data_IF_485091567490
#
_entry.id   IF_485091567490
#
_cell.length_a   1.000
_cell.length_b   1.000
_cell.length_c   1.000
_cell.angle_alpha   90.00
_cell.angle_beta   90.00
_cell.angle_gamma   90.00
#
_symmetry.space_group_name_H-M   'P 1'
#
loop_
_entity.id
_entity.type
_entity.pdbx_description
1 polymer ?
#
# COMPACT_ATOMS: atom_id res chain seq x y z
N UNK A 1 20.17 -14.17 -7.82
CA UNK A 1 18.92 -13.80 -8.67
C UNK A 1 18.99 -12.64 -9.80
N UNK A 2 19.41 -12.80 -10.67
CA UNK A 2 19.07 -11.73 -11.74
C UNK A 2 17.99 -10.94 -12.13
N UNK A 3 17.78 -9.48 -11.75
CA UNK A 3 16.43 -8.56 -11.76
C UNK A 3 16.47 -7.95 -12.83
N UNK A 4 16.82 -8.89 -14.10
CA UNK A 4 17.20 -8.90 -15.31
C UNK A 4 15.55 -8.72 -15.66
N UNK A 5 15.18 -8.03 -16.50
CA UNK A 5 14.09 -7.00 -16.84
C UNK A 5 12.71 -6.12 -15.37
N UNK A 6 13.24 -5.86 -14.76
CA UNK A 6 12.11 -5.09 -13.70
C UNK A 6 11.83 -3.88 -14.96
N UNK A 7 10.75 -3.40 -14.46
CA UNK A 7 10.45 -1.96 -15.60
C UNK A 7 11.11 -0.85 -14.96
N UNK A 8 11.61 -0.24 -15.64
CA UNK A 8 12.35 1.31 -15.92
C UNK A 8 11.90 2.24 -14.50
N UNK A 9 11.10 2.13 -14.43
CA UNK A 9 10.71 3.67 -14.36
C UNK A 9 10.55 2.71 -12.60
N UNK A 10 10.23 1.98 -12.22
CA UNK A 10 10.51 0.92 -11.07
C UNK A 10 11.58 0.93 -10.41
N UNK A 11 12.75 0.93 -11.42
CA UNK A 11 13.64 0.64 -10.78
C UNK A 11 14.73 2.06 -10.84
N UNK A 12 14.21 3.14 -11.26
CA UNK A 12 14.96 4.15 -11.47
C UNK A 12 14.05 5.21 -9.84
N UNK A 13 12.85 4.89 -9.45
CA UNK A 13 12.45 5.04 -8.02
C UNK A 13 12.82 4.13 -7.09
N UNK A 14 13.37 2.74 -7.25
CA UNK A 14 13.87 2.12 -6.11
C UNK A 14 15.39 3.10 -5.58
N UNK A 15 16.21 3.32 -6.98
CA UNK A 15 17.60 3.90 -6.83
C UNK A 15 16.97 5.33 -6.54
N UNK A 16 16.19 6.05 -6.53
CA UNK A 16 16.30 7.39 -5.90
C UNK A 16 15.79 7.35 -4.51
N UNK A 17 15.22 6.26 -4.43
CA UNK A 17 14.82 6.20 -2.81
C UNK A 17 15.85 5.59 -1.96
N UNK A 18 16.78 4.97 -2.35
CA UNK A 18 18.14 4.35 -1.92
C UNK A 18 19.05 5.29 -1.95
N UNK A 19 19.30 6.36 -2.39
CA UNK A 19 20.09 7.49 -3.19
C UNK A 19 19.44 8.06 -2.08
N UNK A 20 18.39 8.86 -1.68
CA UNK A 20 17.80 9.68 -0.36
C UNK A 20 18.19 8.98 1.20
N UNK A 21 18.10 7.99 1.42
CA UNK A 21 18.95 6.71 2.37
C UNK A 21 19.69 7.07 2.57
N UNK A 22 20.60 6.95 1.52
CA UNK A 22 22.13 6.45 1.88
C UNK A 22 22.60 8.19 2.12
N UNK A 23 21.73 9.66 1.82
CA UNK A 23 22.30 10.36 1.97
C UNK A 23 22.08 11.11 3.64
N UNK A 24 20.97 10.14 3.43
CA UNK A 24 20.20 10.58 4.91
C UNK A 24 21.10 10.06 5.70
N UNK A 25 21.69 8.77 6.37
CA UNK A 25 22.61 7.89 6.54
C UNK A 25 23.83 8.38 6.86
N UNK A 26 24.43 9.10 5.79
CA UNK A 26 25.80 10.37 5.31
C UNK A 26 25.75 11.01 6.39
N UNK A 27 24.45 11.79 6.73
CA UNK A 27 23.81 12.70 7.33
C UNK A 27 24.24 12.63 8.31
N UNK A 28 23.29 11.57 9.09
CA UNK A 28 23.60 10.96 10.77
C UNK A 28 24.56 10.88 11.25
N UNK A 29 25.64 10.21 10.34
CA UNK A 29 26.75 9.49 10.86
C UNK A 29 28.30 10.29 11.00
N UNK A 30 28.00 11.30 9.37
CA UNK A 30 29.14 12.55 9.22
C UNK A 30 28.91 13.08 9.41
N UNK A 31 27.76 14.04 9.44
CA UNK A 31 27.33 15.60 9.50
C UNK A 31 26.96 16.23 8.33
N UNK A 32 26.80 14.86 7.21
CA UNK A 32 26.95 15.93 5.75
C UNK A 32 25.88 16.84 5.66
N UNK A 33 25.66 18.14 4.81
CA UNK A 33 24.76 18.84 4.58
C UNK A 33 22.92 18.07 4.07
N UNK A 34 22.24 18.66 3.79
CA UNK A 34 20.95 17.81 3.14
C UNK A 34 20.92 17.93 1.54
N UNK A 35 21.84 18.96 0.87
CA UNK A 35 21.94 19.10 -0.44
C UNK A 35 22.62 17.65 -0.92
N UNK A 36 21.90 17.55 -2.13
CA UNK A 36 22.90 16.33 -3.38
C UNK A 36 24.08 16.91 -3.78
N UNK A 37 24.90 18.32 -3.76
CA UNK A 37 26.20 18.22 -3.90
C UNK A 37 26.79 18.56 -2.87
N UNK A 38 26.69 18.81 -1.49
CA UNK A 38 27.29 18.44 -0.22
C UNK A 38 27.94 17.05 0.22
N UNK A 39 26.86 16.10 -0.43
CA UNK A 39 26.60 14.60 0.00
C UNK A 39 28.04 14.34 -1.60
N UNK A 40 27.87 14.91 -2.49
CA UNK A 40 28.57 14.72 -3.47
C UNK A 40 29.88 14.88 -3.42
N UNK A 41 30.28 16.23 -3.38
CA UNK A 41 31.71 16.75 -2.26
C UNK A 41 32.06 16.15 -0.82
N UNK A 42 31.22 15.31 0.05
CA UNK A 42 32.07 14.55 1.16
C UNK A 42 32.59 13.25 0.37
N UNK A 43 31.91 12.43 -0.15
CA UNK A 43 32.06 11.33 -1.08
C UNK A 43 33.46 11.84 -1.90
N UNK A 44 33.93 13.02 -2.38
CA UNK A 44 35.02 12.82 -3.36
C UNK A 44 36.05 13.40 -3.05
N UNK A 45 35.87 14.84 -2.11
CA UNK A 45 36.85 15.24 -1.51
C UNK A 45 36.80 15.37 0.16
N UNK A 46 35.95 14.62 0.39
CA UNK A 46 36.00 14.57 2.12
C UNK A 46 37.25 13.87 2.68
N UNK A 47 37.18 13.90 4.38
CA UNK A 47 38.34 13.38 4.52
C UNK A 47 37.45 12.08 6.44
N UNK A 48 36.67 11.96 5.56
CA UNK A 48 36.02 10.65 6.38
C UNK A 48 35.88 9.12 5.33
N UNK A 49 35.04 8.19 6.22
CA UNK A 49 35.15 7.19 5.05
C UNK A 49 34.18 7.22 4.11
N UNK A 50 33.03 8.32 4.29
CA UNK A 50 32.12 8.59 2.60
C UNK A 50 33.86 8.65 1.47
N UNK A 51 34.83 9.21 1.60
CA UNK A 51 35.52 9.32 0.49
C UNK A 51 35.96 7.82 -0.33
N UNK A 52 35.75 7.03 0.23
CA UNK A 52 35.56 5.73 -0.62
C UNK A 52 34.50 5.03 -1.38
N UNK A 53 33.45 6.11 -1.38
CA UNK A 53 32.27 6.29 -2.31
C UNK A 53 32.15 7.35 -3.39
N UNK A 54 34.00 7.94 -3.39
CA UNK A 54 33.74 9.60 -4.35
C UNK A 54 33.95 8.63 -5.99
N UNK A 55 34.05 7.61 -6.05
CA UNK A 55 34.07 7.04 -7.50
C UNK A 55 32.90 6.46 -8.40
N UNK A 56 31.60 6.44 -7.35
CA UNK A 56 30.63 6.64 -7.69
C UNK A 56 29.50 7.80 -8.22
N UNK A 57 28.93 7.11 -9.81
CA UNK A 57 28.11 8.48 -10.77
C UNK A 57 27.01 8.72 -9.53
N UNK A 58 27.24 9.74 -8.16
CA UNK A 58 25.78 9.80 -7.88
C UNK A 58 25.06 10.82 -8.14
N UNK A 59 25.48 11.90 -8.95
CA UNK A 59 24.06 12.34 -9.80
C UNK A 59 23.83 11.60 -10.58
N UNK A 60 24.29 10.42 -10.88
CA UNK A 60 23.10 10.13 -11.60
C UNK A 60 22.25 8.45 -10.86
N UNK A 61 22.53 8.56 -9.98
CA UNK A 61 22.16 7.79 -8.56
C UNK A 61 20.94 8.52 -8.14
N UNK A 62 20.96 9.71 -7.79
CA UNK A 62 20.13 10.35 -7.22
C UNK A 62 18.91 10.45 -7.81
N UNK A 63 19.05 10.72 -8.83
CA UNK A 63 17.85 11.20 -10.05
C UNK A 63 17.26 10.14 -10.98
N UNK A 64 17.71 9.14 -10.44
CA UNK A 64 17.54 7.20 -11.17
C UNK A 64 18.14 7.36 -12.82
N UNK A 65 18.91 7.91 -12.95
CA UNK A 65 19.89 8.02 -14.27
C UNK A 65 20.50 6.79 -14.78
N UNK A 66 21.22 6.36 -13.73
CA UNK A 66 21.78 4.99 -13.79
C UNK A 66 21.36 4.33 -12.28
N UNK A 67 21.40 2.99 -12.48
CA UNK A 67 21.43 1.73 -11.18
C UNK A 67 22.80 1.46 -11.06
N UNK A 68 22.85 1.21 -10.02
CA UNK A 68 23.63 0.52 -8.79
C UNK A 68 23.78 -0.86 -9.39
N UNK A 69 25.10 -1.30 -9.44
CA UNK A 69 24.76 -2.66 -9.54
C UNK A 69 25.40 -3.36 -7.81
N UNK A 70 25.15 -4.22 -7.69
CA UNK A 70 25.24 -5.22 -6.30
C UNK A 70 26.23 -4.67 -5.40
N UNK A 71 27.71 -4.95 -6.14
CA UNK A 71 29.01 -4.50 -5.93
C UNK A 71 28.84 -2.68 -5.47
N UNK A 72 28.39 -2.26 -5.70
CA UNK A 72 28.23 -0.67 -5.40
C UNK A 72 27.57 -0.96 -4.41
N UNK A 73 26.53 -1.47 -4.15
CA UNK A 73 25.49 -1.29 -3.17
C UNK A 73 26.42 -1.91 -1.92
N UNK A 74 26.51 -3.22 -2.16
CA UNK A 74 27.71 -3.48 -0.85
C UNK A 74 28.79 -2.75 -0.01
N UNK A 75 29.56 -1.97 -1.46
CA UNK A 75 30.19 -0.90 -1.00
C UNK A 75 30.09 0.09 -0.60
N UNK A 76 28.53 0.76 -0.57
CA UNK A 76 28.32 1.82 0.36
C UNK A 76 27.96 1.26 1.93
N UNK A 77 27.26 -0.31 1.98
CA UNK A 77 26.80 -0.67 3.19
C UNK A 77 27.89 -1.04 3.98
N UNK A 78 29.35 -1.15 3.34
CA UNK A 78 30.23 -0.97 4.53
C UNK A 78 31.03 -0.21 4.70
N UNK A 79 29.91 0.77 4.31
CA UNK A 79 30.97 2.52 5.00
C UNK A 79 29.38 3.56 5.46
N UNK A 80 27.94 2.95 4.98
CA UNK A 80 27.14 2.95 5.53
C UNK A 80 26.37 2.13 6.00
N UNK A 81 26.34 1.40 7.17
CA UNK A 81 25.85 0.66 7.16
C UNK A 81 24.41 0.57 7.58
N UNK A 82 22.82 -0.45 7.15
CA UNK A 82 21.99 -0.68 6.93
C UNK A 82 21.23 0.07 5.94
N UNK A 83 21.97 0.34 4.71
CA UNK A 83 21.29 1.37 3.78
C UNK A 83 20.92 0.57 2.61
N UNK A 84 21.86 -0.86 2.25
CA UNK A 84 21.19 -1.71 1.48
C UNK A 84 20.05 -2.08 1.66
N UNK A 85 19.23 -2.71 2.76
CA UNK A 85 17.58 -3.08 3.18
C UNK A 85 16.65 -1.98 1.87
N UNK A 86 16.57 -0.37 2.21
CA UNK A 86 16.25 0.19 1.37
C UNK A 86 16.70 0.04 -0.32
N UNK A 87 17.93 -0.54 -0.84
CA UNK A 87 17.45 -0.97 -2.25
C UNK A 87 17.13 -2.42 -2.13
N UNK A 88 17.15 -2.84 -1.26
CA UNK A 88 16.69 -4.49 -1.87
C UNK A 88 15.35 -4.97 -1.58
N UNK A 89 14.36 -4.10 -0.79
CA UNK A 89 12.88 -4.51 -0.32
C UNK A 89 12.29 -3.32 -0.54
N UNK A 90 12.82 -2.02 0.35
CA UNK A 90 11.82 -0.80 0.32
C UNK A 90 12.24 0.02 1.34
N UNK A 91 10.94 0.73 1.64
CA UNK A 91 10.58 2.33 2.90
C UNK A 91 10.17 0.97 4.33
N UNK A 92 11.16 1.36 5.41
CA UNK A 92 10.67 0.37 6.60
C UNK A 92 11.11 -1.23 6.21
N UNK A 93 11.92 -1.58 5.51
CA UNK A 93 11.97 -3.08 4.89
C UNK A 93 11.00 -3.95 4.31
N UNK A 94 10.26 -3.23 3.80
CA UNK A 94 9.04 -3.97 2.98
C UNK A 94 9.92 -4.25 2.24
N UNK A 95 8.94 -5.74 1.08
CA UNK A 95 9.28 -6.21 0.15
C UNK A 95 8.50 -5.30 -1.14
N UNK A 96 8.28 -4.26 -0.86
CA UNK A 96 8.02 -3.24 -1.75
C UNK A 96 8.34 -3.07 -3.47
N UNK A 97 9.53 -3.68 -3.92
CA UNK A 97 10.27 -3.40 -4.96
C UNK A 97 9.87 -4.40 -5.41
N UNK A 98 9.70 -5.60 -4.53
CA UNK A 98 9.64 -7.24 -5.43
C UNK A 98 8.13 -7.43 -5.75
N UNK A 99 7.37 -6.39 -4.92
CA UNK A 99 5.55 -6.97 -5.41
C UNK A 99 5.41 -5.68 -6.38
N UNK A 100 6.32 -4.64 -6.69
CA UNK A 100 5.77 -3.24 -7.71
C UNK A 100 6.40 -4.49 -8.68
N UNK A 101 7.43 -5.19 -8.89
CA UNK A 101 7.63 -6.35 -10.11
C UNK A 101 7.09 -7.14 -10.49
N UNK A 102 6.12 -7.32 -9.51
CA UNK A 102 4.57 -8.99 -9.50
C UNK A 102 5.39 -9.89 -9.46
N UNK A 103 5.89 -9.64 -8.21
CA UNK A 103 6.30 -11.65 -7.49
C UNK A 103 5.33 -11.62 -6.67
N UNK A 104 4.55 -12.48 -7.77
CA UNK A 104 3.41 -13.31 -6.28
C UNK A 104 3.72 -13.93 -5.25
N UNK A 105 4.70 -14.43 -4.93
CA UNK A 105 5.60 -15.30 -4.02
C UNK A 105 5.51 -14.16 -3.02
N UNK A 106 6.24 -13.27 -3.23
CA UNK A 106 6.47 -12.09 -2.28
C UNK A 106 5.56 -11.23 -2.01
N UNK A 107 4.37 -10.96 -2.82
CA UNK A 107 2.94 -10.82 -2.77
C UNK A 107 2.07 -11.32 -1.48
N UNK A 108 1.55 -12.65 -1.73
CA UNK A 108 1.55 -13.87 -0.97
C UNK A 108 1.94 -13.45 0.27
N UNK A 109 3.53 -14.13 0.72
CA UNK A 109 4.02 -13.94 2.12
C UNK A 109 3.68 -12.22 2.79
N UNK A 110 3.43 -11.08 1.91
CA UNK A 110 3.06 -9.77 2.29
C UNK A 110 1.76 -9.74 3.20
N UNK A 111 0.58 -10.10 2.29
CA UNK A 111 -0.91 -10.26 2.61
C UNK A 111 -0.56 -11.10 3.79
N UNK A 112 -0.32 -12.57 3.32
CA UNK A 112 -0.36 -13.08 4.74
C UNK A 112 0.16 -13.06 6.19
N UNK A 113 1.30 -12.07 6.14
CA UNK A 113 2.36 -11.32 7.12
C UNK A 113 1.53 -10.53 7.37
N UNK A 114 0.28 -9.49 7.35
CA UNK A 114 0.10 -8.23 7.18
C UNK A 114 -1.67 -9.09 8.03
N UNK A 115 -2.16 -10.12 7.27
CA UNK A 115 -3.60 -10.68 7.78
C UNK A 115 -2.65 -11.29 9.41
N UNK A 116 -1.77 -11.98 9.29
CA UNK A 116 -0.96 -12.92 10.59
C UNK A 116 -1.48 -11.72 11.74
N UNK A 117 -0.39 -10.55 11.56
CA UNK A 117 -0.37 -9.61 12.67
C UNK A 117 -2.01 -8.66 12.82
N UNK A 118 -2.95 -8.94 12.18
CA UNK A 118 -3.63 -8.19 12.72
C UNK A 118 -4.72 -9.60 13.31
N UNK A 119 -5.45 -10.46 12.75
CA UNK A 119 -5.63 -11.38 13.52
C UNK A 119 -5.45 -12.69 13.85
N UNK A 120 -4.16 -12.91 13.85
CA UNK A 120 -3.42 -14.15 14.31
C UNK A 120 -2.56 -15.03 13.47
N UNK A 121 -1.79 -15.68 13.83
CA UNK A 121 -1.31 -16.92 13.14
C UNK A 121 -1.77 -17.73 12.63
N UNK A 122 -3.16 -18.01 12.81
CA UNK A 122 -3.98 -18.86 12.27
C UNK A 122 -5.36 -18.15 11.10
N UNK A 123 -4.96 -17.48 11.11
CA UNK A 123 -5.85 -16.50 10.31
C UNK A 123 -6.01 -16.94 8.78
N UNK A 124 -5.02 -16.54 7.52
CA UNK A 124 -5.38 -16.73 6.92
C UNK A 124 -5.16 -18.26 6.02
N UNK A 125 -4.94 -19.00 7.33
CA UNK A 125 -4.56 -20.84 6.90
C UNK A 125 -5.80 -21.31 6.28
N UNK A 126 -6.04 -21.38 5.20
CA UNK A 126 -6.93 -22.02 4.30
C UNK A 126 -7.91 -21.07 3.98
N UNK A 127 -7.71 -19.46 3.57
CA UNK A 127 -8.55 -18.95 3.45
C UNK A 127 -8.00 -18.57 1.84
N UNK A 128 -9.15 -18.70 0.62
CA UNK A 128 -8.59 -18.01 -0.49
C UNK A 128 -8.46 -16.63 -0.63
N UNK A 129 -7.72 -16.33 -1.57
CA UNK A 129 -7.42 -15.06 -2.47
C UNK A 129 -8.59 -13.93 -1.99
N UNK A 130 -10.24 -14.59 -2.49
CA UNK A 130 -11.13 -13.85 -2.23
C UNK A 130 -11.52 -13.08 -0.89
N UNK A 131 -11.39 -14.66 0.32
CA UNK A 131 -11.13 -14.19 2.18
C UNK A 131 -10.08 -13.67 2.15
N UNK A 132 -9.41 -13.61 1.75
CA UNK A 132 -7.86 -12.88 2.12
C UNK A 132 -7.96 -11.18 2.08
N UNK A 133 -8.82 -10.94 0.85
CA UNK A 133 -9.11 -9.79 0.53
C UNK A 133 -9.81 -9.08 1.01
N UNK A 134 -10.81 -10.05 1.42
CA UNK A 134 -11.81 -9.27 2.13
C UNK A 134 -11.80 -8.95 3.88
N UNK A 135 -10.49 -9.90 4.23
CA UNK A 135 -10.29 -9.62 5.71
C UNK A 135 -9.52 -8.02 5.34
N UNK A 136 -8.91 -8.32 4.39
CA UNK A 136 -6.90 -6.97 4.50
C UNK A 136 -8.45 -5.76 4.46
N UNK A 137 -9.29 -5.53 3.24
CA UNK A 137 -10.24 -4.22 3.08
C UNK A 137 -11.26 -3.93 3.93
N UNK A 138 -11.62 -5.19 5.47
CA UNK A 138 -12.47 -4.77 5.86
C UNK A 138 -12.55 -3.51 6.95
N UNK A 139 -10.67 -3.11 7.06
CA UNK A 139 -10.86 -1.55 8.14
C UNK A 139 -11.34 -0.87 6.99
N UNK A 140 -10.95 -0.66 6.11
CA UNK A 140 -11.50 0.34 4.92
C UNK A 140 -13.43 0.31 5.20
N UNK A 141 -13.92 -0.31 5.16
CA UNK A 141 -15.26 -0.94 5.33
C UNK A 141 -15.78 -0.75 6.71
N UNK A 142 -14.91 -0.24 7.63
CA UNK A 142 -15.47 -0.64 9.16
C UNK A 142 -15.82 1.13 9.39
N UNK A 143 -16.45 1.96 8.49
CA UNK A 143 -17.43 3.03 8.82
C UNK A 143 -18.70 2.93 9.03
N UNK A 144 -19.34 3.73 10.05
CA UNK A 144 -21.22 3.64 10.15
C UNK A 144 -21.32 4.24 8.82
N UNK A 145 -22.62 2.84 8.13
CA UNK A 145 -23.20 3.49 6.91
C UNK A 145 -24.25 4.71 6.90
N UNK A 146 -25.10 5.16 7.83
CA UNK A 146 -25.70 6.00 7.62
C UNK A 146 -25.00 7.31 7.10
N UNK A 147 -24.06 7.67 7.82
CA UNK A 147 -23.13 8.90 7.56
C UNK A 147 -22.45 8.87 5.94
N UNK A 148 -22.03 7.76 5.67
CA UNK A 148 -21.58 7.51 4.41
C UNK A 148 -22.54 8.04 3.56
N UNK A 149 -23.54 7.20 3.61
CA UNK A 149 -24.99 6.98 2.54
C UNK A 149 -25.44 8.19 2.77
N UNK A 150 -25.54 9.16 3.10
CA UNK A 150 -26.00 10.32 3.64
C UNK A 150 -24.75 11.48 2.92
N UNK A 151 -23.68 11.40 3.12
CA UNK A 151 -22.61 12.61 2.46
C UNK A 151 -22.22 11.68 0.63
N UNK A 152 -22.54 10.48 0.22
CA UNK A 152 -22.86 10.50 -0.94
C UNK A 152 -24.01 10.60 -1.32
N UNK A 153 -25.36 11.11 -0.93
CA UNK A 153 -26.33 11.37 -1.64
C UNK A 153 -26.14 12.75 -1.98
N UNK A 154 -25.48 13.31 -1.04
CA UNK A 154 -24.97 15.18 -1.03
C UNK A 154 -24.37 15.24 -2.35
N UNK A 155 -23.53 14.39 -2.47
CA UNK A 155 -22.60 14.75 -3.63
C UNK A 155 -22.74 13.92 -4.96
N UNK A 156 -24.50 13.68 -4.82
CA UNK A 156 -25.22 12.80 -6.29
C UNK A 156 -24.82 11.58 -6.86
N UNK A 157 -23.71 11.04 -5.85
CA UNK A 157 -23.13 9.45 -6.20
C UNK A 157 -23.97 8.91 -5.99
N UNK A 158 -24.96 8.99 -4.85
CA UNK A 158 -26.57 8.12 -4.61
C UNK A 158 -27.41 8.96 -4.67
N UNK A 159 -28.96 8.50 -5.59
CA UNK A 159 -30.10 8.62 -5.49
C UNK A 159 -30.81 8.40 -4.28
N UNK A 160 -32.19 9.15 -3.61
CA UNK A 160 -32.34 8.97 -2.97
C UNK A 160 -33.29 7.51 -3.39
N UNK A 161 -33.31 6.88 -2.06
CA UNK A 161 -34.18 5.61 -2.30
C UNK A 161 -33.61 4.23 -3.49
N UNK A 162 -32.31 4.70 -4.16
CA UNK A 162 -31.63 3.99 -4.44
C UNK A 162 -31.20 2.41 -4.23
N UNK A 163 -31.23 1.25 -4.49
CA UNK A 163 -31.06 0.29 -3.53
C UNK A 163 -29.08 0.13 -3.89
N UNK A 164 -28.71 0.28 -2.46
CA UNK A 164 -27.56 0.10 -2.31
C UNK A 164 -26.95 -1.75 -2.58
N UNK A 165 -25.40 -1.42 -2.85
CA UNK A 165 -24.96 -2.98 -3.19
C UNK A 165 -24.81 -3.98 -1.71
N UNK A 166 -25.26 -3.65 -0.72
CA UNK A 166 -25.38 -4.20 0.44
C UNK A 166 -27.40 -4.08 1.18
N UNK A 167 -28.08 -3.14 0.43
CA UNK A 167 -29.54 -2.73 0.70
C UNK A 167 -30.36 -4.39 1.03
N UNK A 168 -29.85 -5.43 0.37
CA UNK A 168 -30.98 -6.96 0.59
C UNK A 168 -30.51 -7.53 2.29
N UNK A 169 -29.16 -7.01 2.37
CA UNK A 169 -28.71 -7.70 3.64
C UNK A 169 -29.35 -6.80 4.59
N UNK A 170 -28.94 -5.13 4.84
CA UNK A 170 -29.54 -4.58 5.62
C UNK A 170 -31.18 -5.14 6.08
N UNK A 171 -31.82 -5.12 4.86
CA UNK A 171 -33.11 -5.36 5.02
C UNK A 171 -33.50 -6.51 5.88
N UNK A 172 -32.62 -7.68 5.69
CA UNK A 172 -32.54 -8.75 6.83
C UNK A 172 -32.19 -8.94 8.02
N UNK A 173 -31.53 -7.43 8.46
CA UNK A 173 -31.09 -7.43 10.13
C UNK A 173 -32.39 -6.53 10.34
N UNK A 174 -33.02 -5.44 9.52
CA UNK A 174 -34.18 -4.48 9.97
C UNK A 174 -34.75 -5.51 10.19
N UNK A 175 -35.54 -6.57 9.51
CA UNK A 175 -36.25 -7.22 10.15
C UNK A 175 -36.32 -8.28 10.85
N UNK A 176 -34.95 -8.17 11.64
CA UNK A 176 -34.40 -9.49 13.20
C UNK A 176 -34.19 -10.46 12.31
N UNK A 177 -34.13 -10.89 11.28
CA UNK A 177 -33.80 -12.26 10.67
C UNK A 177 -32.24 -12.37 10.56
N UNK A 178 -31.22 -11.18 10.43
CA UNK A 178 -30.05 -11.61 11.20
C UNK A 178 -29.75 -10.61 12.34
N UNK A 179 -29.12 -10.58 13.23
CA UNK A 179 -28.91 -10.49 14.40
C UNK A 179 -26.96 -9.79 14.40
N UNK A 180 -26.81 -8.56 14.28
CA UNK A 180 -25.60 -7.66 14.05
C UNK A 180 -24.62 -7.15 15.60
N UNK A 181 -23.71 -7.92 15.46
CA UNK A 181 -22.86 -7.17 17.05
C UNK A 181 -23.07 -5.58 16.48
N UNK A 182 -23.76 -4.75 17.65
CA UNK A 182 -23.59 -3.36 17.14
C UNK A 182 -23.21 -2.98 17.96
N UNK A 183 -21.80 -2.45 17.54
CA UNK A 183 -21.13 -1.85 18.33
C UNK A 183 -20.74 -0.49 18.12
N UNK A 184 -21.36 0.10 19.57
CA UNK A 184 -22.04 2.18 19.78
C UNK A 184 -23.36 1.84 18.96
N UNK A 185 -23.97 0.93 18.34
CA UNK A 185 -25.27 1.50 18.35
C UNK A 185 -25.10 1.73 16.53
N UNK A 186 -24.60 1.79 15.74
CA UNK A 186 -24.01 1.39 14.57
C UNK A 186 -24.02 0.66 13.66
N UNK A 187 -24.91 0.68 12.40
CA UNK A 187 -24.44 -0.82 11.09
C UNK A 187 -23.20 -0.11 10.70
N UNK A 188 -22.26 -1.06 10.31
CA UNK A 188 -21.23 -0.79 9.95
C UNK A 188 -21.28 -1.84 8.63
N UNK A 189 -20.70 -1.64 7.30
CA UNK A 189 -20.80 -1.77 6.33
C UNK A 189 -19.54 -3.56 6.49
N UNK A 190 -18.73 -3.24 7.09
CA UNK A 190 -17.68 -4.56 7.33
C UNK A 190 -18.53 -5.68 8.46
N UNK A 191 -19.94 -5.21 9.21
CA UNK A 191 -20.57 -6.29 10.13
C UNK A 191 -21.22 -6.58 8.82
N UNK A 192 -22.22 -5.99 8.48
CA UNK A 192 -23.35 -6.65 7.37
C UNK A 192 -22.50 -7.95 6.30
N UNK A 193 -21.35 -7.31 5.57
CA UNK A 193 -20.77 -8.41 4.79
C UNK A 193 -20.08 -9.35 5.26
N UNK A 194 -19.47 -9.12 6.88
CA UNK A 194 -18.77 -10.41 7.81
C UNK A 194 -20.51 -11.58 8.07
N UNK A 195 -21.42 -11.16 7.99
CA UNK A 195 -22.71 -11.89 7.52
C UNK A 195 -22.89 -12.81 6.28
N UNK A 196 -21.95 -12.37 5.27
CA UNK A 196 -22.90 -13.31 4.30
C UNK A 196 -21.62 -14.55 4.20
N UNK A 197 -22.16 -15.20 3.63
CA UNK A 197 -21.22 -16.26 2.63
C UNK A 197 -20.28 -16.16 1.63
N UNK A 198 -19.14 -16.45 1.62
CA UNK A 198 -18.10 -16.09 0.70
C UNK A 198 -18.36 -15.63 -0.47
N UNK A 199 -18.72 -15.96 -1.20
CA UNK A 199 -19.38 -15.96 -2.47
C UNK A 199 -20.14 -15.02 -2.63
N UNK A 200 -20.99 -14.31 -1.87
CA UNK A 200 -21.93 -13.23 -1.71
C UNK A 200 -21.35 -12.12 -1.26
N UNK A 201 -19.73 -12.38 -0.29
CA UNK A 201 -19.05 -11.10 0.18
C UNK A 201 -18.34 -10.35 -0.58
N UNK A 202 -17.65 -11.46 -1.74
CA UNK A 202 -16.80 -10.56 -3.00
C UNK A 202 -17.71 -10.50 -3.87
N UNK A 203 -18.83 -10.77 -4.29
CA UNK A 203 -19.86 -10.04 -5.41
C UNK A 203 -20.61 -8.96 -4.70
N UNK A 204 -20.63 -8.44 -3.35
CA UNK A 204 -21.14 -7.33 -2.41
C UNK A 204 -20.07 -6.46 -2.65
N UNK A 205 -18.67 -6.78 -2.32
CA UNK A 205 -17.50 -6.34 -2.27
C UNK A 205 -17.06 -4.98 -3.47
N UNK A 206 -17.02 -6.27 -4.84
CA UNK A 206 -16.75 -6.17 -5.99
C UNK A 206 -17.89 -4.65 -6.28
N UNK A 207 -19.08 -4.70 -6.17
CA UNK A 207 -20.45 -4.11 -6.37
C UNK A 207 -20.58 -2.52 -6.07
N UNK A 208 -19.66 -2.90 -4.40
CA UNK A 208 -19.07 -1.87 -3.42
C UNK A 208 -18.72 -0.50 -3.93
N UNK A 209 -17.58 -1.38 -4.37
CA UNK A 209 -16.57 -1.08 -5.20
C UNK A 209 -16.73 -0.75 -6.41
N UNK A 210 -17.31 -0.86 -7.22
CA UNK A 210 -17.86 -0.57 -8.42
C UNK A 210 -18.89 0.49 -8.20
N UNK A 211 -19.38 0.55 -7.53
CA UNK A 211 -20.68 1.67 -7.07
C UNK A 211 -20.13 2.77 -6.64
N UNK A 212 -19.34 3.26 -5.70
CA UNK A 212 -18.18 3.81 -5.04
C UNK A 212 -16.95 4.24 -5.52
N UNK A 213 -16.43 3.73 -5.92
CA UNK A 213 -15.12 3.71 -6.36
C UNK A 213 -14.19 3.80 -5.17
N UNK A 214 -12.92 4.70 -5.62
CA UNK A 214 -12.02 5.35 -4.81
C UNK A 214 -12.80 6.20 -3.87
N UNK A 215 -13.65 6.71 -3.81
CA UNK A 215 -14.28 7.17 -2.67
C UNK A 215 -14.60 6.36 -0.86
N UNK A 216 -15.08 4.83 -1.36
CA UNK A 216 -14.73 4.01 -0.34
C UNK A 216 -13.25 4.35 0.87
N UNK A 217 -12.26 4.51 -0.40
CA UNK A 217 -10.95 4.87 0.72
C UNK A 217 -10.78 5.99 1.28
N UNK A 218 -10.97 6.63 0.00
CA UNK A 218 -10.51 8.02 0.85
C UNK A 218 -11.35 8.58 1.96
N UNK A 219 -13.06 8.22 1.79
CA UNK A 219 -14.30 8.66 3.01
C UNK A 219 -13.36 7.93 4.46
N UNK A 220 -13.11 6.32 4.06
CA UNK A 220 -12.29 5.63 5.55
C UNK A 220 -11.17 6.05 5.80
N UNK A 221 -10.46 7.30 5.00
CA UNK A 221 -8.92 7.41 5.60
C UNK A 221 -9.31 9.40 5.99
N UNK A 222 -9.83 9.88 5.50
CA UNK A 222 -10.38 11.15 6.20
C UNK A 222 -10.73 10.83 7.80
N UNK A 223 -11.79 9.61 8.23
CA UNK A 223 -11.87 9.67 9.28
C UNK A 223 -11.21 9.19 10.14
N UNK A 224 -9.83 7.99 9.32
CA UNK A 224 -8.75 7.54 10.09
C UNK A 224 -7.72 8.60 10.75
N UNK A 225 -7.60 9.83 9.75
CA UNK A 225 -6.36 11.02 9.88
C UNK A 225 -6.90 12.12 10.50
N UNK A 226 -8.22 12.13 10.95
CA UNK A 226 -8.94 12.87 11.94
C UNK A 226 -8.70 12.56 13.17
N UNK A 227 -8.21 10.89 13.70
CA UNK A 227 -8.35 10.43 14.49
C UNK A 227 -9.97 9.91 15.29
N UNK A 228 -10.73 10.23 14.16
CA UNK A 228 -12.50 10.06 14.76
C UNK A 228 -11.99 7.96 15.37
N UNK A 229 -11.52 7.23 13.76
CA UNK A 229 -11.12 5.64 13.99
C UNK A 229 -9.73 5.26 13.55
N UNK A 230 -9.58 4.00 14.67
CA UNK A 230 -8.35 3.42 14.03
C UNK A 230 -8.99 2.34 12.78
N UNK A 231 -8.36 2.47 11.15
CA UNK A 231 -8.88 1.88 10.40
C UNK A 231 -7.53 1.17 9.89
N UNK A 232 -6.48 0.84 11.19
CA UNK A 232 -5.36 0.21 10.22
C UNK A 232 -5.01 0.29 9.01
N UNK A 233 -4.68 1.73 8.36
CA UNK A 233 -4.01 1.95 7.52
C UNK A 233 -2.55 2.02 7.66
N UNK A 234 -1.28 1.23 7.46
CA UNK A 234 0.12 1.62 7.75
C UNK A 234 0.66 1.10 6.41
N UNK A 235 2.05 1.38 5.90
CA UNK A 235 2.63 1.04 5.22
C UNK A 235 3.02 -0.56 5.12
N UNK A 236 2.15 -1.44 5.98
CA UNK A 236 2.37 -2.89 5.76
C UNK A 236 0.80 -2.89 4.87
N UNK A 237 -0.15 -2.81 4.79
CA UNK A 237 -1.79 -2.57 4.62
C UNK A 237 -1.12 -1.89 3.00
N UNK A 238 -0.61 -0.83 3.44
CA UNK A 238 -0.65 -0.19 1.93
C UNK A 238 0.20 -0.99 0.17
N UNK A 239 1.63 -1.73 1.03
CA UNK A 239 2.32 -2.96 0.45
C UNK A 239 1.47 -3.97 0.02
N UNK A 240 0.62 -5.10 1.06
CA UNK A 240 -0.59 -5.59 0.37
C UNK A 240 -0.97 -5.26 -0.38
N UNK A 241 -1.87 -4.33 -0.14
CA UNK A 241 -2.71 -3.90 -1.65
C UNK A 241 -2.49 -3.79 -2.40
N UNK A 242 -0.75 -3.27 -2.78
CA UNK A 242 -0.38 -3.21 -3.75
C UNK A 242 -0.27 -4.91 -4.79
N UNK A 243 0.01 -5.02 -3.84
CA UNK A 243 -0.09 -6.96 -3.92
C UNK A 243 -1.26 -7.62 -4.54
N UNK A 244 -2.15 -6.79 -4.40
CA UNK A 244 -3.47 -7.74 -4.42
C UNK A 244 -3.58 -8.17 -6.27
N UNK A 245 -3.38 -6.96 -7.15
CA UNK A 245 -3.37 -6.87 -8.45
C UNK A 245 -2.14 -7.91 -8.83
N UNK A 246 -1.44 -8.16 -8.65
CA UNK A 246 -0.70 -9.07 -9.34
C UNK A 246 -0.96 -10.63 -8.92
N UNK A 247 -1.24 -10.51 -7.57
CA UNK A 247 -2.40 -11.98 -7.07
C UNK A 247 -3.82 -12.09 -7.52
N UNK A 248 -4.19 -11.14 -8.26
CA UNK A 248 -5.72 -11.54 -8.51
C UNK A 248 -5.30 -11.68 -10.39
N UNK A 249 -4.16 -11.07 -10.63
CA UNK A 249 -3.90 -11.62 -12.38
C UNK A 249 -3.17 -12.89 -12.61
N UNK A 250 -2.43 -13.42 -11.96
CA UNK A 250 -1.99 -14.91 -11.27
C UNK A 250 -2.93 -16.07 -10.87
N UNK A 251 -4.46 -15.51 -10.58
CA UNK A 251 -5.50 -16.07 -10.18
C UNK A 251 -6.40 -15.94 -11.39
N UNK A 252 -6.02 -15.10 -12.53
CA UNK A 252 -6.88 -14.55 -13.21
C UNK A 252 -8.69 -14.61 -12.68
N UNK A 253 -8.45 -13.58 -12.03
CA UNK A 253 -9.52 -13.22 -11.23
C UNK A 253 -9.79 -11.83 -11.39
N UNK A 254 -10.49 -11.76 -12.68
CA UNK A 254 -11.01 -10.72 -13.00
C UNK A 254 -11.72 -9.30 -11.61
N UNK A 255 -12.53 -9.65 -10.85
CA UNK A 255 -13.12 -8.95 -10.02
C UNK A 255 -12.43 -9.22 -8.92
N UNK A 256 -11.40 -9.76 -8.51
CA UNK A 256 -10.40 -9.26 -7.64
C UNK A 256 -9.33 -7.93 -8.27
N UNK A 257 -8.82 -8.94 -9.10
CA UNK A 257 -8.15 -7.78 -10.04
C UNK A 257 -9.12 -6.06 -10.18
N UNK A 258 -9.81 -5.91 -10.51
CA UNK A 258 -10.91 -4.70 -10.56
C UNK A 258 -10.59 -4.24 -9.01
N UNK A 259 -11.17 -4.69 -7.89
CA UNK A 259 -11.39 -4.62 -6.33
C UNK A 259 -9.79 -4.15 -6.42
N UNK A 260 -8.90 -4.45 -6.54
CA UNK A 260 -7.22 -4.25 -6.20
C UNK A 260 -6.55 -2.69 -7.37
N UNK A 261 -7.40 -2.68 -8.49
CA UNK A 261 -7.27 -1.11 -8.77
C UNK A 261 -7.61 0.05 -8.43
N UNK A 262 -9.32 -0.89 -8.03
CA UNK A 262 -10.21 0.65 -7.29
C UNK A 262 -9.34 0.74 -5.60
N UNK A 263 -8.89 -0.24 -4.86
CA UNK A 263 -8.31 0.39 -3.88
C UNK A 263 -6.92 0.73 -4.31
N UNK A 264 -6.14 0.81 -4.92
CA UNK A 264 -4.78 1.58 -5.67
C UNK A 264 -5.34 3.01 -6.27
N UNK A 265 -6.16 3.25 -6.76
CA UNK A 265 -6.84 4.81 -7.21
C UNK A 265 -7.05 4.78 -5.50
N UNK A 266 -7.72 4.49 -4.87
CA UNK A 266 -7.71 5.36 -3.69
C UNK A 266 -6.89 5.50 -2.49
N UNK A 267 -5.39 4.58 -2.62
CA UNK A 267 -4.97 4.78 -1.87
C UNK A 267 -3.80 6.12 -2.11
N UNK A 268 -4.00 6.66 -3.62
CA UNK A 268 -3.00 7.53 -3.70
C UNK A 268 -3.71 8.75 -3.51
N UNK A 269 -5.48 8.94 -2.79
CA UNK A 269 -5.75 10.01 -2.60
C UNK A 269 -5.55 10.42 -1.38
N UNK A 270 -4.35 10.34 -0.57
CA UNK A 270 -3.29 10.95 0.81
C UNK A 270 -3.45 9.76 1.24
N UNK A 271 -3.50 8.68 1.37
CA UNK A 271 -3.01 7.04 2.16
C UNK A 271 -1.56 7.26 2.15
N UNK A 272 -1.00 7.33 1.01
CA UNK A 272 0.41 6.78 0.74
C UNK A 272 1.51 8.15 0.69
N UNK A 273 0.82 9.39 0.44
CA UNK A 273 1.35 10.31 1.36
C UNK A 273 1.59 10.17 2.53
N UNK A 274 0.63 10.19 3.27
CA UNK A 274 0.41 10.15 5.17
C UNK A 274 1.42 9.04 5.47
N UNK A 275 1.63 8.02 5.09
CA UNK A 275 1.95 6.73 5.53
C UNK A 275 3.55 6.27 5.57
N UNK A 276 3.66 6.78 4.03
CA UNK A 276 5.07 6.92 3.32
C UNK A 276 5.34 7.64 2.38
N UNK A 277 5.87 8.55 3.26
CA UNK A 277 5.91 10.63 3.05
C UNK A 277 7.23 10.48 2.33
N UNK A 278 8.19 9.61 2.79
CA UNK A 278 9.85 8.88 2.09
C UNK A 278 9.73 9.01 0.43
N UNK A 279 8.51 8.16 0.41
CA UNK A 279 8.50 7.69 -1.17
C UNK A 279 7.13 7.93 -2.16
N UNK A 280 6.40 8.41 -1.50
CA UNK A 280 5.00 8.74 -1.76
C UNK A 280 4.79 9.47 -3.60
N UNK A 281 5.82 10.69 -3.52
CA UNK A 281 5.66 11.20 -4.33
C UNK A 281 6.04 10.19 -6.20
N UNK A 282 7.11 9.38 -5.90
CA UNK A 282 7.52 8.38 -7.17
C UNK A 282 6.60 7.43 -7.10
N UNK A 283 6.09 6.85 -5.91
CA UNK A 283 4.95 5.35 -5.56
C UNK A 283 3.67 5.81 -5.80
N UNK A 284 3.41 7.09 -6.52
CA UNK A 284 1.71 7.59 -6.82
C UNK A 284 1.90 7.31 -8.12
N UNK A 285 2.81 8.18 -8.59
CA UNK A 285 3.00 8.47 -10.23
C UNK A 285 3.37 6.92 -11.10
N UNK A 286 3.98 5.87 -10.07
CA UNK A 286 4.12 4.68 -10.75
C UNK A 286 3.06 4.17 -10.74
N UNK A 287 2.08 3.96 -8.99
CA UNK A 287 0.66 3.63 -9.21
C UNK A 287 0.03 3.91 -10.25
N UNK A 288 -0.26 5.74 -10.77
CA UNK A 288 -0.96 5.97 -11.68
C UNK A 288 -0.64 5.29 -13.26
N UNK A 289 0.69 5.25 -13.28
CA UNK A 289 0.99 4.86 -14.49
C UNK A 289 1.14 3.41 -15.04
N UNK A 290 0.89 2.72 -13.79
CA UNK A 290 1.48 1.35 -14.03
C UNK A 290 0.24 0.66 -13.81
N UNK A 291 -0.10 0.67 -12.69
CA UNK A 291 -1.18 -0.09 -11.59
C UNK A 291 -2.50 -0.02 -11.97
N UNK A 292 -2.93 0.84 -12.76
CA UNK A 292 -4.40 1.82 -12.60
C UNK A 292 -4.38 1.71 -14.37
#
# INVERSE_FOLDING_TARGET
>A
MSHGDWDKDLVAMRTRYWGRAVKEEAGKTFGVGKKDKDFIDACRFGKTALSELGGMPWADYLVGKKNPVYKSVDAVENVLPGTAISFYKGPKGLELWNILAGNVKDAEAMLDSTLEAEYGAEAPRGWDLGQKLFWLVLSILAFPLAPFVEQMTQEGLVRDGEALPWSDIQHLVDRGTINLPMDGGAVRLASLLATCDDARKIYTLDSTFSAFGPRLVSYAFERHSSGAVDLGFSPEFIVAALGLLPLAEAASNNRLAHIAKVLNQGLILGVIAYEMPVVHADLESYIQRKLI
#
